data_IF_860232244773
#
_entry.id   IF_860232244773
#
_cell.length_a   1.000
_cell.length_b   1.000
_cell.length_c   1.000
_cell.angle_alpha   90.00
_cell.angle_beta   90.00
_cell.angle_gamma   90.00
#
_symmetry.space_group_name_H-M   'P 1'
#
loop_
_entity.id
_entity.type
_entity.pdbx_description
1 polymer ?
#
# COMPACT_ATOMS: atom_id res chain seq x y z
N UNK A 1 15.05 -8.46 -0.76
CA UNK A 1 15.82 -7.49 -0.44
C UNK A 1 16.86 -7.47 -1.51
N UNK A 2 17.65 -8.30 -1.94
CA UNK A 2 18.83 -8.31 -2.61
C UNK A 2 18.83 -7.04 -4.42
N UNK A 3 17.56 -5.99 -4.36
CA UNK A 3 17.77 -5.33 -5.18
C UNK A 3 17.48 -3.45 -4.06
N UNK A 4 17.22 -3.77 -3.14
CA UNK A 4 16.67 -2.62 -2.50
C UNK A 4 18.04 -1.88 -1.60
N UNK A 5 18.13 -0.43 -2.42
CA UNK A 5 19.44 -0.05 -1.95
C UNK A 5 19.29 0.52 -0.49
N UNK A 6 18.51 0.67 0.12
CA UNK A 6 17.78 1.08 1.56
C UNK A 6 18.57 -0.42 2.33
N UNK A 7 17.75 -1.58 2.61
CA UNK A 7 18.26 -2.76 2.88
C UNK A 7 17.21 -2.85 3.87
N UNK A 8 17.53 -3.59 5.17
CA UNK A 8 16.96 -4.00 6.09
C UNK A 8 17.33 -3.42 7.74
N UNK A 9 16.03 -3.33 8.10
CA UNK A 9 16.03 -2.71 9.56
C UNK A 9 14.98 -3.77 10.22
N UNK A 10 15.83 -4.89 10.65
CA UNK A 10 14.37 -5.56 11.91
C UNK A 10 14.40 -5.35 13.11
N UNK A 11 15.14 -4.57 13.57
CA UNK A 11 14.78 -3.94 15.09
C UNK A 11 13.89 -2.61 15.16
N UNK A 12 13.72 -2.28 14.17
CA UNK A 12 13.00 -0.76 14.20
C UNK A 12 11.53 -1.54 14.83
N UNK A 13 11.07 -0.59 15.88
CA UNK A 13 9.85 -0.91 16.56
C UNK A 13 8.73 -0.54 15.55
N UNK A 14 7.33 -1.14 15.81
CA UNK A 14 6.06 -1.27 14.93
C UNK A 14 5.53 -0.41 16.13
N UNK A 15 5.21 0.63 16.03
CA UNK A 15 4.47 1.82 16.38
C UNK A 15 3.03 1.96 15.87
N UNK A 16 2.33 2.24 14.35
CA UNK A 16 1.90 2.37 14.09
C UNK A 16 1.72 1.68 12.51
N UNK A 17 -0.16 1.54 11.90
CA UNK A 17 0.53 0.89 10.46
C UNK A 17 0.30 2.28 9.76
N UNK A 18 0.68 2.01 8.16
CA UNK A 18 -0.07 3.03 6.98
C UNK A 18 -0.85 2.65 5.76
N UNK A 19 -1.82 2.31 5.54
CA UNK A 19 -2.40 1.69 4.69
C UNK A 19 -1.96 2.79 3.21
N UNK A 20 -1.31 2.36 2.34
CA UNK A 20 -0.94 3.39 1.12
C UNK A 20 -2.04 2.49 -0.24
N UNK A 21 -2.77 3.48 -0.46
CA UNK A 21 -3.66 3.13 -2.12
C UNK A 21 -3.04 4.18 -2.76
N UNK A 22 -3.14 3.13 -4.26
CA UNK A 22 -2.65 4.00 -5.23
C UNK A 22 -3.59 3.98 -6.02
N UNK A 23 -3.69 5.41 -6.64
CA UNK A 23 -5.13 5.61 -8.36
C UNK A 23 -4.43 4.88 -9.25
N UNK A 24 -4.72 3.92 -9.91
CA UNK A 24 -4.69 3.01 -10.96
C UNK A 24 -4.25 3.98 -12.05
N UNK A 25 -5.30 4.44 -12.59
CA UNK A 25 -5.51 5.05 -13.78
C UNK A 25 -4.24 6.08 -14.01
N UNK A 26 -3.89 6.56 -13.09
CA UNK A 26 -2.55 7.68 -12.85
C UNK A 26 -1.13 7.30 -13.18
N UNK A 27 -1.59 5.72 -12.32
CA UNK A 27 0.07 4.92 -11.85
C UNK A 27 0.26 4.46 -13.50
N UNK A 28 -1.09 3.63 -14.17
CA UNK A 28 -0.33 3.38 -15.62
C UNK A 28 -0.16 4.61 -16.35
N UNK A 29 -1.01 5.59 -15.91
CA UNK A 29 -0.33 6.76 -17.45
C UNK A 29 1.28 6.88 -17.44
N UNK A 30 1.82 6.73 -15.85
CA UNK A 30 3.51 6.77 -16.10
C UNK A 30 4.08 5.90 -16.32
N UNK A 31 3.06 4.64 -16.14
CA UNK A 31 3.99 3.27 -16.73
C UNK A 31 4.12 3.18 -18.21
N UNK A 32 3.05 3.93 -19.01
CA UNK A 32 3.01 4.05 -19.92
C UNK A 32 4.02 5.14 -20.59
N UNK A 33 4.04 5.80 -19.97
CA UNK A 33 5.01 7.38 -20.13
C UNK A 33 6.43 6.49 -20.23
N UNK A 34 7.03 5.92 -19.62
CA UNK A 34 8.34 5.50 -19.54
C UNK A 34 8.25 3.92 -20.15
N UNK A 35 7.22 2.91 -20.67
CA UNK A 35 7.62 2.28 -21.38
C UNK A 35 6.84 1.93 -22.57
N UNK A 36 6.04 3.02 -22.49
CA UNK A 36 5.03 2.67 -23.92
C UNK A 36 4.51 1.72 -24.34
N UNK A 37 4.19 1.32 -25.31
CA UNK A 37 3.34 -0.32 -25.20
C UNK A 37 3.95 -1.40 -24.85
N UNK A 38 5.03 -1.44 -24.49
CA UNK A 38 5.73 -2.35 -23.74
C UNK A 38 5.98 -2.63 -22.11
N UNK A 39 5.05 -2.67 -21.74
CA UNK A 39 4.84 -2.81 -19.86
C UNK A 39 5.73 -3.71 -19.87
N UNK A 40 6.15 -3.76 -18.48
CA UNK A 40 6.32 -4.62 -17.32
C UNK A 40 5.66 -5.96 -17.31
N UNK A 41 5.52 -7.10 -17.22
CA UNK A 41 5.10 -8.23 -16.97
C UNK A 41 4.38 -7.75 -15.35
N UNK A 42 5.18 -7.28 -14.70
CA UNK A 42 4.31 -6.57 -13.02
C UNK A 42 3.60 -5.91 -13.34
N UNK A 43 3.30 -4.73 -14.18
CA UNK A 43 2.15 -4.04 -14.30
C UNK A 43 0.81 -4.32 -15.63
N UNK A 44 1.36 -5.15 -16.29
CA UNK A 44 0.60 -5.73 -17.76
C UNK A 44 -0.93 -5.92 -17.01
N UNK A 45 -0.65 -6.38 -15.56
CA UNK A 45 -2.24 -7.01 -15.14
C UNK A 45 -2.99 -5.83 -14.37
N UNK A 46 -2.60 -4.98 -14.34
CA UNK A 46 -3.17 -3.47 -14.21
C UNK A 46 -3.52 -2.56 -14.87
N UNK A 47 -2.22 -2.33 -15.85
CA UNK A 47 -2.52 -1.01 -16.50
C UNK A 47 -2.40 -1.65 -18.53
N UNK A 48 -2.82 -3.21 -18.40
CA UNK A 48 -2.94 -4.15 -19.24
C UNK A 48 -4.14 -3.41 -20.18
N UNK A 49 -4.83 -3.56 -21.94
CA UNK A 49 -6.18 -2.74 -22.49
C UNK A 49 -6.95 -3.29 -22.07
N UNK A 50 -7.59 -4.42 -21.39
CA UNK A 50 -8.84 -5.27 -20.90
C UNK A 50 -9.14 -5.37 -19.10
N UNK A 51 -8.71 -4.79 -18.29
CA UNK A 51 -8.66 -3.87 -17.40
C UNK A 51 -8.61 -2.47 -16.71
N UNK A 52 -9.68 -2.18 -15.93
CA UNK A 52 -9.58 -0.96 -15.73
C UNK A 52 -9.75 -1.35 -13.81
N UNK A 53 -8.33 -0.31 -12.87
CA UNK A 53 -9.05 -0.13 -11.58
C UNK A 53 -8.76 1.25 -11.38
N UNK A 54 -9.55 1.42 -10.47
CA UNK A 54 -9.45 2.75 -9.77
C UNK A 54 -8.53 2.56 -8.47
N UNK A 55 -8.84 2.91 -7.39
CA UNK A 55 -8.06 3.26 -5.91
C UNK A 55 -7.93 1.06 -5.90
N UNK A 56 -6.19 1.31 -5.61
CA UNK A 56 -5.75 -0.33 -5.05
C UNK A 56 -4.81 -0.24 -4.31
N UNK A 57 -4.83 -0.87 -3.53
CA UNK A 57 -3.90 -1.31 -2.36
C UNK A 57 -2.36 -1.39 -2.78
N UNK A 58 -1.33 -0.16 -2.55
CA UNK A 58 -0.28 -0.72 -2.78
C UNK A 58 0.81 -1.44 -1.82
N UNK A 59 0.19 -0.87 -0.60
CA UNK A 59 0.48 -2.36 0.42
C UNK A 59 0.46 -1.55 2.00
N UNK A 60 0.52 -2.29 2.93
CA UNK A 60 -0.22 -1.97 4.41
C UNK A 60 1.33 -1.84 5.46
N UNK A 61 1.76 -0.33 5.84
CA UNK A 61 3.24 -0.47 5.63
C UNK A 61 3.10 -0.50 7.43
N UNK A 62 3.89 -1.12 8.34
CA UNK A 62 4.51 -0.99 9.59
C UNK A 62 5.20 0.11 9.72
N UNK A 63 5.07 1.05 10.69
CA UNK A 63 6.28 2.09 10.83
C UNK A 63 6.36 2.92 12.37
N UNK A 64 7.41 2.70 12.51
CA UNK A 64 8.07 3.63 13.60
C UNK A 64 7.60 5.35 13.83
N UNK A 65 7.40 5.73 14.83
CA UNK A 65 7.11 7.03 14.79
C UNK A 65 8.01 7.79 15.04
N UNK A 66 9.24 7.55 15.37
CA UNK A 66 10.63 8.14 15.69
C UNK A 66 11.33 8.47 14.48
N UNK A 67 11.10 7.52 13.03
CA UNK A 67 11.52 7.56 11.79
C UNK A 67 12.12 8.48 11.04
N UNK A 68 13.29 9.16 10.90
CA UNK A 68 13.12 10.68 10.00
C UNK A 68 13.77 10.30 8.28
N UNK A 69 13.98 8.57 8.26
CA UNK A 69 14.35 8.46 7.08
C UNK A 69 13.53 7.08 6.68
N UNK A 70 13.64 6.63 5.93
CA UNK A 70 12.91 5.63 5.53
C UNK A 70 13.89 4.35 5.62
N UNK A 71 14.67 4.19 6.33
CA UNK A 71 15.72 3.15 6.97
C UNK A 71 15.41 3.37 7.86
N UNK A 72 14.72 3.98 8.65
CA UNK A 72 14.35 4.00 9.79
C UNK A 72 12.88 3.10 10.45
N UNK A 73 11.97 2.95 9.58
CA UNK A 73 11.02 2.34 9.52
C UNK A 73 11.63 0.66 9.33
N UNK A 74 10.69 -0.49 9.92
CA UNK A 74 10.87 -1.95 9.69
C UNK A 74 10.31 -2.21 8.76
N UNK A 75 11.70 -2.91 8.06
CA UNK A 75 11.90 -3.23 6.83
C UNK A 75 12.44 -4.67 6.72
N UNK A 76 12.21 -5.38 5.82
CA UNK A 76 12.79 -7.04 5.53
C UNK A 76 12.71 -8.02 6.62
N UNK A 77 11.58 -7.88 7.96
CA UNK A 77 12.28 -8.15 9.24
C UNK A 77 12.48 -9.68 9.46
N UNK A 78 11.85 -10.53 7.98
CA UNK A 78 12.28 -12.19 8.27
C UNK A 78 13.04 -12.19 7.32
N UNK A 79 13.80 -10.80 6.09
CA UNK A 79 14.98 -11.27 5.12
C UNK A 79 14.40 -11.66 4.00
N UNK A 80 15.21 -12.32 3.09
CA UNK A 80 14.46 -12.91 1.82
C UNK A 80 13.54 -13.91 2.16
N UNK A 81 12.30 -13.75 1.53
CA UNK A 81 11.08 -14.65 1.59
C UNK A 81 10.89 -15.34 0.80
N UNK A 82 10.75 -17.11 0.84
CA UNK A 82 10.17 -17.94 -0.27
C UNK A 82 8.97 -17.07 -1.04
N UNK A 83 9.22 -17.67 -2.47
CA UNK A 83 7.73 -16.93 -2.95
C UNK A 83 6.46 -17.64 -2.42
N UNK A 84 5.38 -16.91 -2.47
CA UNK A 84 4.01 -17.59 -2.23
C UNK A 84 3.26 -18.50 -3.01
N UNK A 85 2.53 -19.08 -2.43
CA UNK A 85 2.11 -20.07 -3.59
C UNK A 85 0.80 -18.96 -4.47
N UNK A 86 0.69 -18.90 -5.64
CA UNK A 86 0.24 -18.46 -6.21
C UNK A 86 -1.37 -17.95 -6.19
N UNK A 87 -1.83 -19.44 -5.93
CA UNK A 87 -3.08 -19.63 -4.99
C UNK A 87 -4.03 -18.67 -4.25
N UNK A 88 -2.73 -18.30 -3.26
CA UNK A 88 -2.63 -17.27 -1.99
C UNK A 88 -2.94 -15.86 -2.92
N UNK A 89 -1.51 -15.24 -3.57
CA UNK A 89 -1.93 -13.90 -4.40
C UNK A 89 -3.23 -13.83 -5.58
N UNK A 90 -3.49 -14.87 -5.90
CA UNK A 90 -4.95 -14.71 -6.85
C UNK A 90 -6.15 -13.84 -6.08
N UNK A 91 -6.58 -14.14 -4.94
CA UNK A 91 -7.07 -13.97 -4.04
C UNK A 91 -7.40 -12.34 -3.79
N UNK A 92 -6.15 -12.06 -3.52
CA UNK A 92 -5.99 -10.30 -3.29
C UNK A 92 -5.76 -9.45 -4.65
N UNK A 93 -5.31 -10.25 -6.09
CA UNK A 93 -5.24 -9.46 -7.17
C UNK A 93 -6.06 -8.25 -7.23
N UNK A 94 -7.77 -8.77 -6.56
CA UNK A 94 -8.42 -7.49 -7.25
C UNK A 94 -8.36 -6.25 -6.64
N UNK A 95 -7.58 -6.07 -5.41
CA UNK A 95 -7.74 -4.96 -4.54
C UNK A 95 -5.68 -4.96 -5.21
N UNK A 96 -5.03 -5.44 -4.76
CA UNK A 96 -3.74 -5.16 -4.88
C UNK A 96 -2.87 -5.87 -6.32
N UNK A 97 -3.50 -5.00 -7.67
CA UNK A 97 -2.98 -6.10 -9.10
C UNK A 97 -1.51 -5.86 -9.28
N UNK A 98 -0.81 -6.94 -8.67
CA UNK A 98 0.34 -7.50 -9.07
C UNK A 98 1.00 -8.44 -8.19
N UNK A 99 1.29 -9.83 -8.90
CA UNK A 99 2.10 -11.03 -7.86
C UNK A 99 3.21 -10.31 -7.44
N UNK A 100 3.95 -9.31 -7.91
CA UNK A 100 5.32 -9.53 -7.52
C UNK A 100 5.55 -8.05 -6.77
N UNK A 101 4.17 -7.59 -6.75
CA UNK A 101 3.75 -6.23 -5.83
C UNK A 101 3.57 -7.04 -4.26
N UNK A 102 2.44 -7.54 -4.28
CA UNK A 102 2.18 -8.55 -2.95
C UNK A 102 3.24 -9.49 -2.32
N UNK A 103 4.18 -9.71 -3.58
CA UNK A 103 5.36 -10.49 -2.87
C UNK A 103 6.34 -9.66 -2.42
N UNK A 104 6.36 -8.31 -3.33
CA UNK A 104 7.12 -7.31 -2.46
C UNK A 104 7.32 -6.75 -1.20
N UNK A 105 5.36 -6.63 -1.10
CA UNK A 105 5.15 -5.50 -0.06
C UNK A 105 5.10 -6.63 1.68
N UNK A 106 4.61 -8.01 1.34
CA UNK A 106 4.54 -9.16 2.07
C UNK A 106 6.26 -9.03 2.82
N UNK A 107 7.12 -9.01 2.16
CA UNK A 107 8.84 -9.50 2.89
C UNK A 107 9.25 -8.22 3.03
N UNK A 108 8.81 -7.12 2.43
CA UNK A 108 9.46 -5.72 2.68
C UNK A 108 8.70 -5.35 4.18
N UNK A 109 7.74 -5.44 4.48
CA UNK A 109 6.81 -4.73 5.15
C UNK A 109 6.18 -5.60 5.73
N UNK A 110 4.76 -6.40 5.50
CA UNK A 110 3.97 -7.50 6.02
C UNK A 110 4.85 -8.34 6.86
N UNK A 111 6.18 -9.05 6.54
CA UNK A 111 6.60 -9.47 7.58
C UNK A 111 7.14 -9.06 9.19
N UNK A 112 7.51 -7.78 9.09
CA UNK A 112 7.72 -7.01 10.12
C UNK A 112 6.77 -7.15 11.15
N UNK A 113 5.35 -7.26 10.99
CA UNK A 113 4.31 -7.06 11.73
C UNK A 113 2.90 -7.97 12.29
N UNK A 114 3.30 -8.94 11.34
CA UNK A 114 2.46 -10.18 11.14
C UNK A 114 2.89 -11.82 10.70
N UNK A 115 2.22 -12.74 11.12
CA UNK A 115 2.92 -13.93 11.25
C UNK A 115 2.33 -14.54 10.02
N UNK A 116 1.70 -14.41 9.49
CA UNK A 116 2.01 -15.04 7.72
C UNK A 116 0.91 -13.84 6.78
N UNK A 117 1.44 -13.96 5.43
CA UNK A 117 1.30 -13.42 4.32
C UNK A 117 -0.43 -13.41 4.48
N UNK A 118 -1.10 -14.51 4.28
CA UNK A 118 -2.29 -14.46 4.28
C UNK A 118 -3.39 -13.68 5.46
N UNK A 119 -2.53 -13.58 6.90
CA UNK A 119 -3.26 -12.17 7.73
C UNK A 119 -2.62 -11.16 7.39
N UNK A 120 -1.90 -10.90 6.37
CA UNK A 120 -1.39 -9.29 6.28
C UNK A 120 -2.12 -9.50 4.69
N UNK A 121 -2.19 -9.94 4.13
CA UNK A 121 -3.42 -9.56 3.03
C UNK A 121 -5.07 -9.36 3.29
N UNK A 122 -5.29 -10.57 4.20
CA UNK A 122 -6.50 -10.11 4.88
C UNK A 122 -6.68 -9.22 5.22
N UNK A 123 -5.80 -8.39 6.51
CA UNK A 123 -6.08 -6.81 6.69
C UNK A 123 -5.31 -6.45 5.99
N UNK A 124 -4.75 -5.95 4.77
CA UNK A 124 -4.80 -4.84 3.52
C UNK A 124 -6.81 -5.17 3.09
N UNK A 125 -7.25 -6.30 3.03
CA UNK A 125 -8.63 -6.28 2.22
C UNK A 125 -9.82 -5.80 3.17
N UNK A 126 -9.60 -5.88 4.25
CA UNK A 126 -10.44 -5.89 5.47
C UNK A 126 -10.82 -4.02 5.28
N UNK A 127 -9.60 -3.43 5.83
CA UNK A 127 -9.02 -2.20 5.55
C UNK A 127 -9.93 -1.26 4.12
N UNK A 128 -8.92 -1.72 3.47
CA UNK A 128 -9.46 -1.16 1.71
C UNK A 128 -11.40 -1.44 1.54
N UNK A 129 -11.81 -2.58 1.90
CA UNK A 129 -13.39 -2.43 1.85
C UNK A 129 -14.11 -1.79 3.18
N UNK A 130 -13.39 -1.58 3.96
CA UNK A 130 -14.32 -0.87 4.94
C UNK A 130 -14.55 0.75 4.61
N UNK A 131 -13.22 1.23 3.26
CA UNK A 131 -13.64 2.59 3.21
C UNK A 131 -14.60 2.77 1.53
N UNK A 132 -15.16 3.89 1.78
CA UNK A 132 -15.76 4.45 0.53
C UNK A 132 -14.70 5.50 -0.45
N UNK A 133 -14.36 4.81 -1.51
CA UNK A 133 -13.62 5.68 -2.29
C UNK A 133 -13.56 6.13 -3.84
N UNK A 134 -13.34 7.49 -4.27
CA UNK A 134 -13.95 7.98 -5.58
C UNK A 134 -13.41 7.46 -6.84
N UNK A 135 -14.29 7.58 -7.57
CA UNK A 135 -14.04 6.62 -8.47
C UNK A 135 -13.59 7.47 -9.84
N UNK A 136 -13.03 9.31 -9.30
CA UNK A 136 -12.42 9.63 -10.40
C UNK A 136 -11.40 10.25 -9.50
N UNK A 137 -10.13 10.78 -10.25
CA UNK A 137 -9.27 11.59 -9.79
C UNK A 137 -9.77 13.18 -9.28
N UNK A 138 -8.99 12.90 -7.94
CA UNK A 138 -9.37 14.44 -7.25
C UNK A 138 -7.95 15.37 -6.87
N UNK A 139 -8.04 16.54 -7.33
CA UNK A 139 -7.11 17.14 -6.68
C UNK A 139 -6.58 16.29 -4.94
N UNK A 140 -5.86 16.81 -3.84
CA UNK A 140 -5.12 16.54 -3.30
C UNK A 140 -6.24 16.63 -2.21
N UNK A 141 -6.24 18.30 -2.11
CA UNK A 141 -7.46 18.48 -0.65
C UNK A 141 -9.13 18.10 -1.41
N UNK A 142 -9.64 17.93 -2.02
CA UNK A 142 -10.68 17.94 -2.69
C UNK A 142 -10.67 16.13 -2.27
N UNK A 143 -9.67 15.22 -2.58
CA UNK A 143 -9.93 13.81 -2.10
C UNK A 143 -9.68 14.01 -0.20
N UNK A 144 -9.06 14.73 0.53
CA UNK A 144 -8.92 14.84 1.59
C UNK A 144 -10.60 14.77 2.47
N UNK A 145 -11.72 15.98 1.63
CA UNK A 145 -12.22 16.52 1.48
C UNK A 145 -13.53 15.23 1.56
N UNK A 146 -13.39 14.72 0.28
CA UNK A 146 -14.32 13.73 0.10
C UNK A 146 -14.13 12.35 0.93
N UNK A 147 -12.90 12.16 0.87
CA UNK A 147 -12.98 10.43 2.29
C UNK A 147 -13.57 11.04 3.31
N UNK A 148 -13.12 12.26 3.96
CA UNK A 148 -13.66 12.42 5.27
C UNK A 148 -15.40 12.85 5.25
N UNK A 149 -16.02 13.10 4.40
CA UNK A 149 -17.00 13.43 3.51
C UNK A 149 -18.22 11.88 3.63
N UNK A 150 -17.18 10.78 2.91
CA UNK A 150 -17.92 9.73 3.02
C UNK A 150 -16.97 8.63 3.93
N UNK A 151 -16.09 8.93 4.67
CA UNK A 151 -15.96 7.67 5.28
C UNK A 151 -15.92 8.46 7.03
N UNK A 152 -17.16 8.22 7.95
CA UNK A 152 -16.82 9.19 9.38
C UNK A 152 -15.98 8.95 10.61
N UNK A 153 -15.46 7.60 10.31
CA UNK A 153 -14.03 7.46 10.81
C UNK A 153 -12.99 8.51 10.44
N UNK A 154 -13.07 8.81 9.41
CA UNK A 154 -11.54 9.20 8.80
C UNK A 154 -12.21 11.57 9.27
N UNK A 155 -13.06 11.51 9.69
CA UNK A 155 -13.69 12.71 9.89
C UNK A 155 -12.75 13.58 10.55
N UNK A 156 -11.29 13.35 11.73
CA UNK A 156 -10.74 13.99 12.48
C UNK A 156 -9.16 13.95 12.24
N UNK A 157 -9.31 12.99 11.25
CA UNK A 157 -7.24 12.20 10.87
C UNK A 157 -7.04 13.09 10.00
N UNK A 158 -5.79 13.29 9.79
CA UNK A 158 -4.77 13.77 8.86
C UNK A 158 -4.91 12.54 8.42
N UNK A 159 -4.91 12.89 6.50
CA UNK A 159 -4.51 12.13 5.88
C UNK A 159 -3.35 12.75 5.23
N UNK A 160 -2.49 11.61 4.66
CA UNK A 160 -1.22 12.14 3.83
C UNK A 160 -1.46 11.63 2.20
N UNK A 161 -1.24 12.30 1.52
CA UNK A 161 -1.25 12.30 -0.13
C UNK A 161 0.23 12.68 -0.77
N UNK A 162 0.74 11.70 -1.98
CA UNK A 162 1.80 11.99 -2.87
C UNK A 162 1.45 11.15 -3.78
N UNK A 163 1.70 12.19 -5.42
CA UNK A 163 1.43 11.85 -6.46
C UNK A 163 0.58 11.25 -6.59
N UNK A 164 0.27 10.18 -7.18
CA UNK A 164 -1.27 9.08 -7.26
C UNK A 164 -1.60 7.96 -5.97
N UNK A 165 -1.15 8.49 -5.10
CA UNK A 165 -1.00 7.99 -3.34
C UNK A 165 -1.69 8.64 -2.25
N UNK A 166 -2.79 7.55 -1.70
CA UNK A 166 -3.29 8.60 -0.48
C UNK A 166 -2.96 7.48 0.87
N UNK A 167 -2.73 8.16 1.77
CA UNK A 167 -2.20 7.14 3.02
C UNK A 167 -3.41 7.90 4.11
N UNK A 168 -3.77 6.30 5.33
CA UNK A 168 -4.56 6.62 5.80
C UNK A 168 -3.57 5.49 6.94
N UNK A 169 -3.47 6.43 8.31
CA UNK A 169 -2.93 5.60 9.32
C UNK A 169 -3.50 4.94 10.53
N UNK A 170 -3.18 3.77 11.03
CA UNK A 170 -3.72 3.16 11.92
C UNK A 170 -2.95 2.99 12.82
N UNK A 171 -3.56 3.18 14.14
CA UNK A 171 -2.87 2.48 15.67
C UNK A 171 -2.74 1.20 15.82
N UNK A 172 -1.92 0.41 16.72
CA UNK A 172 -2.11 -0.61 16.99
C UNK A 172 -3.42 -1.41 17.36
N UNK A 173 -4.28 -0.62 17.43
CA UNK A 173 -5.84 -1.49 17.74
C UNK A 173 -6.49 -1.16 16.15
N UNK A 174 -6.44 -0.97 15.77
CA UNK A 174 -6.47 -0.36 13.77
C UNK A 174 -7.36 0.23 14.07
N UNK A 175 -7.41 1.67 15.23
CA UNK A 175 -8.39 2.93 14.94
C UNK A 175 -7.59 4.04 14.14
N UNK A 176 -8.55 4.36 13.54
CA UNK A 176 -7.97 5.24 12.82
C UNK A 176 -6.98 6.39 13.66
N UNK A 177 -6.02 7.32 13.36
CA UNK A 177 -4.92 8.29 13.61
C UNK A 177 -4.69 9.28 12.84
N UNK A 178 -3.97 10.20 13.04
CA UNK A 178 -3.59 11.24 12.21
C UNK A 178 -1.77 10.60 12.01
N UNK A 179 -1.71 10.67 10.73
CA UNK A 179 -0.49 10.34 9.81
C UNK A 179 0.26 11.03 10.29
N UNK A 180 1.51 10.92 10.64
CA UNK A 180 2.44 11.39 11.03
C UNK A 180 3.34 12.17 10.46
N UNK A 181 2.86 13.84 10.41
CA UNK A 181 3.92 14.95 9.43
C UNK A 181 5.52 13.90 9.38
N UNK A 182 5.96 14.50 8.69
CA UNK A 182 7.54 14.65 8.64
C UNK A 182 7.93 15.80 9.17
#
# INVERSE_FOLDING_TARGET
MRNDHIGQNAKAPVDYYMLALSWSPGFCDIQREKYGDQLPYSSQYQCGNNRTFGWVVHGLWPQNANARAVSDHPRFCKGDLPALPKGLLAQYLAISPGEKLLQGEWEKHGSCAFDSAQQYFAKEQELFNALKLPNQKLSRDELFGWMKQHNPQLKNAYLRASRNELFICYDKKWQVMNCQSK
#
